data_IF_796985294224
#
_entry.id   IF_796985294224
#
_cell.length_a   1.000
_cell.length_b   1.000
_cell.length_c   1.000
_cell.angle_alpha   90.00
_cell.angle_beta   90.00
_cell.angle_gamma   90.00
#
_symmetry.space_group_name_H-M   'P 1'
#
loop_
_entity.id
_entity.type
_entity.pdbx_description
1 polymer ?
#
# COMPACT_ATOMS: atom_id res chain seq x y z
N UNK A 1 12.20 -40.17 27.21
CA UNK A 1 13.25 -39.85 25.86
C UNK A 1 12.87 -38.75 25.23
N UNK A 2 13.31 -37.99 25.04
CA UNK A 2 13.42 -36.88 24.66
C UNK A 2 14.03 -36.69 23.16
N UNK A 3 13.02 -36.52 22.29
CA UNK A 3 13.09 -36.57 20.80
C UNK A 3 12.99 -34.89 20.66
N UNK A 4 14.27 -33.93 20.59
CA UNK A 4 14.49 -32.93 20.25
C UNK A 4 13.73 -32.68 18.79
N UNK A 5 12.83 -32.09 18.60
CA UNK A 5 12.38 -31.85 17.44
C UNK A 5 13.72 -31.11 16.87
N UNK A 6 14.23 -31.91 15.94
CA UNK A 6 15.49 -31.41 14.72
C UNK A 6 14.93 -30.20 14.25
N UNK A 7 14.71 -28.60 14.04
CA UNK A 7 14.68 -27.76 13.37
C UNK A 7 15.81 -27.89 12.59
N UNK A 8 15.17 -28.62 11.45
CA UNK A 8 15.57 -28.22 10.03
C UNK A 8 15.07 -27.01 9.56
N UNK A 9 16.28 -26.12 10.29
CA UNK A 9 16.55 -24.81 9.54
C UNK A 9 16.13 -24.74 8.03
N UNK A 10 15.63 -24.60 7.15
CA UNK A 10 15.53 -24.52 5.81
C UNK A 10 15.44 -22.56 6.17
N UNK A 11 16.67 -22.56 5.66
CA UNK A 11 17.55 -21.06 6.06
C UNK A 11 16.15 -19.86 4.99
N UNK A 12 14.89 -20.11 4.64
CA UNK A 12 14.08 -19.85 3.53
C UNK A 12 13.13 -19.81 3.99
N UNK A 13 12.26 -20.71 4.90
CA UNK A 13 11.14 -20.57 5.62
C UNK A 13 10.71 -20.27 7.04
N UNK A 14 9.62 -19.32 7.67
CA UNK A 14 9.97 -19.26 9.05
C UNK A 14 8.47 -19.63 9.07
N UNK A 15 7.92 -20.38 10.57
CA UNK A 15 6.55 -20.43 10.52
C UNK A 15 6.06 -19.78 11.58
N UNK A 16 5.00 -19.34 10.68
CA UNK A 16 3.78 -18.14 10.67
C UNK A 16 2.81 -18.71 11.58
N UNK A 17 1.87 -19.77 11.64
CA UNK A 17 0.69 -20.30 12.73
C UNK A 17 0.63 -21.26 12.08
N UNK A 18 -0.37 -22.38 12.95
CA UNK A 18 -1.28 -23.54 13.14
C UNK A 18 -2.72 -22.88 13.18
N UNK A 19 -3.57 -23.99 12.38
CA UNK A 19 -4.93 -23.74 13.00
C UNK A 19 -5.23 -25.30 12.97
N UNK A 20 -6.25 -25.23 13.93
CA UNK A 20 -6.73 -27.02 14.35
C UNK A 20 -7.73 -27.23 12.74
N UNK A 21 -8.13 -28.95 12.51
CA UNK A 21 -9.03 -29.49 11.44
C UNK A 21 -10.17 -28.69 12.01
N UNK A 22 -10.88 -28.11 10.56
CA UNK A 22 -12.10 -27.77 10.33
C UNK A 22 -12.56 -26.01 10.12
N UNK A 23 -10.93 -25.09 10.19
CA UNK A 23 -10.77 -23.70 10.12
C UNK A 23 -10.35 -23.50 8.58
N UNK A 24 -10.72 -22.70 8.11
CA UNK A 24 -10.46 -22.72 6.39
C UNK A 24 -9.59 -21.19 6.22
N UNK A 25 -9.21 -20.88 7.44
CA UNK A 25 -8.42 -19.33 7.08
C UNK A 25 -7.92 -19.00 8.71
N UNK A 26 -6.88 -18.20 8.18
CA UNK A 26 -5.67 -17.55 9.76
C UNK A 26 -5.84 -16.34 8.87
N UNK A 27 -5.81 -15.43 9.76
CA UNK A 27 -5.71 -14.10 9.86
C UNK A 27 -4.48 -13.71 9.44
N UNK A 28 -3.34 -12.82 8.96
CA UNK A 28 -2.19 -12.40 8.85
C UNK A 28 -2.36 -10.64 9.41
N UNK A 29 -1.92 -10.62 10.65
CA UNK A 29 -2.05 -9.16 11.18
C UNK A 29 -1.34 -7.90 10.08
N UNK A 30 -2.32 -6.88 10.47
CA UNK A 30 -1.85 -5.44 9.76
C UNK A 30 0.02 -5.32 10.22
N UNK A 31 0.51 -4.73 9.39
CA UNK A 31 2.09 -3.93 10.09
C UNK A 31 3.16 -5.71 10.41
N UNK A 32 2.84 -6.62 9.30
CA UNK A 32 3.47 -7.71 9.22
C UNK A 32 4.73 -7.58 8.17
N UNK A 33 5.87 -7.75 8.91
CA UNK A 33 7.28 -7.40 7.86
C UNK A 33 7.11 -8.15 7.49
N UNK A 34 6.75 -8.19 5.62
CA UNK A 34 7.27 -9.01 4.62
C UNK A 34 8.75 -9.64 4.68
N UNK A 35 9.94 -8.94 5.43
CA UNK A 35 11.10 -9.29 5.23
C UNK A 35 11.30 -9.84 3.87
N UNK A 36 12.28 -11.42 3.69
CA UNK A 36 12.91 -11.61 2.73
C UNK A 36 11.50 -13.05 2.00
N UNK A 37 10.74 -13.24 2.45
CA UNK A 37 9.78 -14.37 2.03
C UNK A 37 9.02 -13.59 1.19
N UNK A 38 8.57 -14.47 0.07
CA UNK A 38 8.08 -14.43 -1.48
C UNK A 38 6.83 -14.96 -1.79
N UNK A 39 6.58 -16.05 -0.67
CA UNK A 39 5.56 -16.89 -0.98
C UNK A 39 4.89 -17.39 0.44
N UNK A 40 3.45 -17.52 0.92
CA UNK A 40 2.67 -18.34 2.08
C UNK A 40 3.02 -19.80 1.60
N UNK A 41 2.94 -20.55 2.37
CA UNK A 41 3.09 -22.51 2.00
C UNK A 41 1.96 -22.36 2.96
N UNK A 42 1.44 -23.56 2.83
CA UNK A 42 0.45 -23.99 3.57
C UNK A 42 0.45 -25.55 3.31
N UNK A 43 0.76 -26.46 4.57
CA UNK A 43 0.78 -27.57 4.82
C UNK A 43 -0.06 -28.42 5.28
N UNK A 44 -0.44 -29.22 5.22
CA UNK A 44 -1.50 -30.22 5.70
C UNK A 44 -0.52 -31.61 6.99
N UNK A 45 -1.07 -30.96 8.21
CA UNK A 45 -0.48 -31.85 9.11
C UNK A 45 -1.41 -32.83 9.79
N UNK A 46 -0.73 -34.41 9.59
CA UNK A 46 -1.67 -35.52 10.80
C UNK A 46 -0.57 -35.56 11.98
N UNK A 47 -1.21 -36.42 12.95
CA UNK A 47 -0.54 -37.09 13.86
C UNK A 47 0.94 -37.49 13.67
N UNK A 48 0.98 -37.97 12.61
CA UNK A 48 1.73 -38.99 12.22
C UNK A 48 2.69 -38.27 11.37
N UNK A 49 2.47 -37.36 10.62
CA UNK A 49 3.70 -36.20 9.49
C UNK A 49 3.25 -35.54 9.27
N UNK A 50 3.84 -34.56 9.00
CA UNK A 50 3.28 -33.22 7.85
C UNK A 50 3.43 -33.87 6.29
N UNK A 51 2.54 -32.53 5.76
CA UNK A 51 2.98 -33.15 4.30
C UNK A 51 4.20 -32.73 3.62
N UNK A 52 4.17 -33.38 2.43
CA UNK A 52 5.42 -33.66 1.76
C UNK A 52 5.65 -32.42 1.00
N UNK A 53 4.38 -31.98 0.17
CA UNK A 53 3.99 -31.34 -0.81
C UNK A 53 3.00 -30.24 -0.26
N UNK A 54 3.66 -28.86 0.06
CA UNK A 54 2.75 -27.72 0.13
C UNK A 54 1.84 -26.83 -1.02
N UNK A 55 0.84 -26.27 -0.64
CA UNK A 55 0.48 -25.25 -1.55
C UNK A 55 1.06 -24.03 -1.25
N UNK A 56 1.53 -23.36 -2.37
CA UNK A 56 2.12 -21.94 -2.45
C UNK A 56 1.35 -20.72 -2.90
N UNK A 57 1.27 -19.60 -2.06
CA UNK A 57 0.82 -18.70 -2.85
C UNK A 57 2.24 -17.65 -3.09
N UNK A 58 2.36 -17.08 -3.95
CA UNK A 58 3.15 -15.46 -4.27
C UNK A 58 2.63 -14.59 -3.02
N UNK A 59 3.35 -13.95 -2.36
CA UNK A 59 2.60 -12.61 -1.59
C UNK A 59 3.18 -11.67 -2.40
N UNK A 60 2.48 -10.70 -2.21
CA UNK A 60 1.77 -9.48 -3.58
C UNK A 60 1.76 -8.55 -2.72
N UNK A 61 3.09 -7.32 -2.44
CA UNK A 61 2.74 -6.33 -1.44
C UNK A 61 2.43 -5.52 -2.32
N UNK A 62 1.51 -4.72 -2.67
CA UNK A 62 0.89 -3.87 -3.47
C UNK A 62 0.93 -2.64 -3.42
N UNK A 63 1.84 -1.57 -3.85
CA UNK A 63 1.65 -0.24 -3.68
C UNK A 63 0.73 0.22 -4.85
N UNK A 64 -0.62 1.06 -3.81
CA UNK A 64 -1.37 1.87 -4.71
C UNK A 64 -1.18 3.21 -4.89
N UNK A 65 0.31 3.47 -4.98
CA UNK A 65 0.61 4.70 -5.63
C UNK A 65 -0.26 5.21 -6.87
N UNK A 66 -0.36 6.20 -6.90
CA UNK A 66 -0.31 7.12 -7.93
C UNK A 66 0.94 8.04 -8.55
N UNK A 67 1.14 7.42 -10.28
CA UNK A 67 2.31 7.60 -10.98
C UNK A 67 1.89 8.92 -11.68
N UNK A 68 3.05 9.39 -12.88
CA UNK A 68 2.91 10.43 -13.81
C UNK A 68 2.02 11.79 -13.36
N UNK A 69 2.37 12.43 -12.07
CA UNK A 69 1.86 13.61 -11.39
C UNK A 69 2.04 14.80 -12.83
N UNK A 70 0.53 15.47 -13.31
CA UNK A 70 0.81 16.33 -13.49
C UNK A 70 -0.20 17.32 -13.15
N UNK A 71 0.48 18.92 -12.98
CA UNK A 71 -0.10 20.31 -12.98
C UNK A 71 0.14 21.17 -13.70
N UNK A 72 -0.72 21.96 -13.98
CA UNK A 72 -0.88 23.13 -14.60
C UNK A 72 -1.19 24.13 -14.15
N UNK A 73 -0.92 25.35 -13.25
CA UNK A 73 -1.00 26.44 -12.54
C UNK A 73 -1.76 27.38 -13.57
N UNK A 74 -3.17 27.63 -13.37
CA UNK A 74 -3.86 28.71 -13.97
C UNK A 74 -4.76 29.37 -13.40
N UNK A 75 -4.48 30.00 -12.50
CA UNK A 75 -4.34 31.30 -11.72
C UNK A 75 -3.68 31.77 -12.42
N UNK A 76 -4.13 33.50 -12.01
CA UNK A 76 -2.96 34.23 -12.42
C UNK A 76 -2.55 35.02 -11.41
N UNK A 77 -2.81 35.12 -9.95
CA UNK A 77 -2.75 35.73 -8.87
C UNK A 77 -1.41 35.51 -8.26
N UNK A 78 -0.10 35.57 -7.91
CA UNK A 78 0.97 35.50 -7.42
C UNK A 78 0.54 34.86 -6.35
N UNK A 79 1.25 33.67 -6.12
CA UNK A 79 1.16 32.99 -4.72
C UNK A 79 0.20 32.04 -4.37
N UNK A 80 -1.10 32.13 -5.73
CA UNK A 80 -2.00 30.84 -5.75
C UNK A 80 -1.34 29.77 -6.24
N UNK A 81 -2.40 28.99 -6.31
CA UNK A 81 -2.32 27.83 -6.86
C UNK A 81 -3.99 27.38 -7.33
N UNK A 82 -4.44 27.24 -8.79
CA UNK A 82 -5.60 27.11 -9.34
C UNK A 82 -5.82 25.69 -10.49
N UNK A 83 -6.35 24.91 -10.69
CA UNK A 83 -6.66 23.92 -11.60
C UNK A 83 -6.90 22.80 -11.49
N UNK A 84 -6.45 22.02 -12.41
CA UNK A 84 -6.60 20.32 -12.20
C UNK A 84 -5.04 19.66 -12.14
N UNK A 85 -5.31 19.07 -11.59
CA UNK A 85 -4.14 17.88 -11.13
C UNK A 85 -4.53 16.65 -12.02
N UNK A 86 -3.67 16.39 -12.52
CA UNK A 86 -4.11 14.72 -13.49
C UNK A 86 -2.65 14.02 -12.81
N UNK A 87 -3.24 12.70 -12.78
CA UNK A 87 -2.38 11.49 -12.89
C UNK A 87 -2.54 10.26 -13.49
N UNK A 88 -1.63 9.21 -13.07
CA UNK A 88 -2.11 7.97 -13.57
C UNK A 88 -2.79 7.29 -12.40
N UNK A 89 -3.37 6.75 -12.77
CA UNK A 89 -4.02 5.80 -12.24
C UNK A 89 -3.59 4.56 -11.00
N UNK A 90 -3.30 3.95 -9.98
CA UNK A 90 -2.58 2.63 -9.45
C UNK A 90 -2.59 1.67 -10.15
N UNK A 91 -1.81 0.31 -10.75
CA UNK A 91 -2.72 -0.42 -11.24
C UNK A 91 -3.58 -1.64 -11.10
N UNK A 92 -3.40 -1.14 -9.30
CA UNK A 92 -4.19 -2.30 -8.42
C UNK A 92 -5.18 -0.85 -7.99
N UNK A 93 -6.16 -0.81 -8.50
CA UNK A 93 -7.58 0.33 -7.96
C UNK A 93 -8.20 -0.40 -6.81
N UNK A 94 -8.23 -1.48 -6.55
CA UNK A 94 -9.31 -2.33 -5.95
C UNK A 94 -8.53 -2.15 -4.23
N UNK A 95 -7.96 -2.07 -4.06
CA UNK A 95 -7.16 -1.56 -2.71
C UNK A 95 -7.27 0.10 -1.94
N UNK A 96 -7.62 0.71 -3.11
CA UNK A 96 -7.37 2.34 -2.92
C UNK A 96 -9.21 2.65 -3.26
N UNK A 97 -9.89 3.59 -1.96
CA UNK A 97 -11.13 3.78 -1.86
C UNK A 97 -11.53 5.32 -2.73
N UNK A 98 -10.01 6.14 -2.63
CA UNK A 98 -10.07 6.95 -2.77
C UNK A 98 -8.81 7.88 -2.80
N UNK A 99 -8.65 9.46 -3.93
CA UNK A 99 -7.26 10.01 -3.97
C UNK A 99 -7.78 11.26 -2.54
N UNK A 100 -6.36 11.56 -2.25
CA UNK A 100 -6.17 12.67 -1.60
C UNK A 100 -5.02 13.35 -1.90
N UNK A 101 -5.36 15.00 -2.29
CA UNK A 101 -4.70 15.83 -2.53
C UNK A 101 -3.90 16.05 -1.87
N UNK A 102 -2.57 16.87 -1.78
CA UNK A 102 -2.14 18.13 -0.83
C UNK A 102 -0.89 18.54 -1.32
N UNK A 103 -0.88 19.82 -0.81
CA UNK A 103 0.40 20.77 -1.04
C UNK A 103 1.34 20.27 -0.20
N UNK A 104 2.99 20.40 -0.15
CA UNK A 104 3.68 20.26 0.38
C UNK A 104 4.97 21.13 0.23
N UNK A 105 5.77 20.54 1.23
CA UNK A 105 7.31 21.54 1.41
C UNK A 105 8.41 20.39 0.63
N UNK A 106 7.96 19.22 0.43
CA UNK A 106 9.19 18.05 0.59
C UNK A 106 8.31 17.41 -0.74
N UNK A 107 8.94 16.74 -2.09
CA UNK A 107 8.42 16.36 -2.58
C UNK A 107 7.61 14.54 -2.46
N UNK A 108 8.20 14.30 -1.55
CA UNK A 108 7.77 13.13 -0.79
C UNK A 108 6.51 13.15 0.16
N UNK A 109 6.00 14.33 -0.16
CA UNK A 109 4.74 14.61 1.15
C UNK A 109 4.82 14.70 2.75
N UNK A 110 6.11 14.38 3.41
CA UNK A 110 6.39 14.29 4.52
C UNK A 110 6.48 15.40 5.43
N UNK A 111 6.75 16.71 5.00
CA UNK A 111 6.68 17.62 5.43
C UNK A 111 5.95 18.74 5.43
N UNK A 112 5.50 19.16 5.64
CA UNK A 112 4.62 20.48 5.65
C UNK A 112 3.16 20.30 4.58
N UNK A 113 2.33 18.98 4.68
CA UNK A 113 1.26 18.67 3.90
C UNK A 113 0.29 19.35 4.43
N UNK A 114 -0.71 20.09 3.76
CA UNK A 114 -2.19 20.42 3.80
C UNK A 114 -2.68 19.93 2.87
N UNK A 115 -3.83 19.23 3.21
CA UNK A 115 -4.67 19.04 2.17
C UNK A 115 -5.67 19.54 1.48
N UNK A 116 -5.65 19.68 -0.03
CA UNK A 116 -6.52 20.48 -0.69
C UNK A 116 -7.62 19.93 -1.64
N UNK A 117 -8.69 20.42 -1.86
CA UNK A 117 -9.79 20.20 -2.20
C UNK A 117 -10.59 19.00 -1.65
N UNK A 118 -11.29 18.09 -2.27
CA UNK A 118 -12.25 16.75 -1.39
C UNK A 118 -11.84 15.88 -1.91
N UNK A 119 -11.65 14.89 -1.33
CA UNK A 119 -11.48 13.67 -1.62
C UNK A 119 -12.02 13.07 -2.77
N UNK A 120 -11.41 12.20 -3.37
CA UNK A 120 -11.41 12.62 -5.43
C UNK A 120 -11.59 11.00 -5.19
N UNK A 121 -13.03 10.48 -5.76
CA UNK A 121 -13.18 8.74 -5.97
C UNK A 121 -12.35 8.18 -6.96
N UNK A 122 -12.33 6.94 -6.38
CA UNK A 122 -11.53 5.73 -7.06
C UNK A 122 -12.36 6.00 -8.76
N UNK A 123 -11.57 5.12 -9.81
CA UNK A 123 -11.87 5.55 -11.29
C UNK A 123 -11.46 6.33 -11.71
N UNK A 124 -11.40 7.77 -11.24
CA UNK A 124 -10.75 8.87 -11.96
C UNK A 124 -8.90 8.61 -12.08
N UNK A 125 -8.53 9.84 -12.60
CA UNK A 125 -7.37 10.32 -12.98
C UNK A 125 -7.11 11.96 -12.91
N UNK A 126 -8.02 12.26 -12.22
CA UNK A 126 -7.88 14.37 -12.06
C UNK A 126 -8.27 14.40 -11.07
N UNK A 127 -8.24 15.48 -10.36
CA UNK A 127 -8.61 16.18 -9.27
C UNK A 127 -8.30 17.26 -9.52
N UNK A 128 -9.45 18.51 -8.92
CA UNK A 128 -9.80 20.14 -8.98
C UNK A 128 -8.92 20.62 -8.08
N UNK A 129 -7.97 21.17 -7.76
CA UNK A 129 -7.70 22.26 -7.03
C UNK A 129 -8.44 23.67 -7.09
N UNK A 130 -9.08 23.71 -6.06
CA UNK A 130 -9.95 25.10 -5.84
C UNK A 130 -9.12 26.14 -6.91
N UNK A 131 -9.20 27.09 -7.08
CA UNK A 131 -9.13 28.64 -7.61
C UNK A 131 -8.95 29.02 -6.01
N UNK A 132 -7.69 30.12 -6.09
CA UNK A 132 -7.59 30.71 -4.63
C UNK A 132 -6.79 30.02 -3.93
N UNK A 133 -6.05 28.84 -4.45
CA UNK A 133 -5.70 28.02 -2.99
C UNK A 133 -3.94 28.69 -2.83
N UNK A 134 -3.92 29.16 -1.06
CA UNK A 134 -3.05 29.83 -1.07
C UNK A 134 -1.23 28.50 -1.03
N UNK A 135 0.03 29.04 -1.67
CA UNK A 135 0.83 28.56 -1.67
C UNK A 135 1.59 28.42 -0.75
N UNK A 136 1.24 29.70 -0.32
CA UNK A 136 1.82 29.65 1.83
C UNK A 136 3.67 29.19 1.11
N UNK A 137 4.02 28.62 1.75
CA UNK A 137 5.43 26.91 2.06
C UNK A 137 5.55 26.10 0.83
N UNK A 138 4.46 25.92 0.24
CA UNK A 138 4.17 24.63 -0.13
C UNK A 138 5.34 24.54 -1.96
N UNK A 139 5.70 23.72 -2.27
CA UNK A 139 6.53 24.02 -3.14
C UNK A 139 6.55 22.97 -3.97
N UNK A 140 5.33 21.80 -3.52
CA UNK A 140 5.41 20.70 -4.15
C UNK A 140 3.40 20.44 -4.24
N UNK A 141 3.20 19.74 -5.14
CA UNK A 141 1.50 18.87 -5.03
C UNK A 141 1.29 17.35 -4.97
N UNK A 142 1.21 16.33 -4.10
CA UNK A 142 1.14 14.83 -4.09
C UNK A 142 -0.42 14.17 -3.41
N UNK A 143 0.09 13.24 -4.63
CA UNK A 143 -1.83 12.85 -4.47
C UNK A 143 -1.45 11.50 -3.84
N UNK A 144 -2.01 11.34 -3.11
CA UNK A 144 -2.34 9.70 -2.03
C UNK A 144 -3.21 9.05 -2.54
N UNK A 145 -3.12 7.75 -2.28
CA UNK A 145 -4.69 6.31 -2.18
C UNK A 145 -4.65 6.74 -0.69
N UNK A 146 -5.74 6.18 -0.51
CA UNK A 146 -6.64 5.88 0.51
C UNK A 146 -7.59 4.37 0.71
#
# INVERSE_FOLDING_TARGET
ADIVASAVVWCSQDFFGAIDVGADAMTVPVDTKVRNYTHFIVYTRSILVEQTTPVAYTIVDDEASVTSLSFTDRDLDEGELGGTVTWLPPLLVERARKYLMYVATSPDGLTGRVQVGKDVPIGTNAGLLPPETPMARATHVVVYTK
#
